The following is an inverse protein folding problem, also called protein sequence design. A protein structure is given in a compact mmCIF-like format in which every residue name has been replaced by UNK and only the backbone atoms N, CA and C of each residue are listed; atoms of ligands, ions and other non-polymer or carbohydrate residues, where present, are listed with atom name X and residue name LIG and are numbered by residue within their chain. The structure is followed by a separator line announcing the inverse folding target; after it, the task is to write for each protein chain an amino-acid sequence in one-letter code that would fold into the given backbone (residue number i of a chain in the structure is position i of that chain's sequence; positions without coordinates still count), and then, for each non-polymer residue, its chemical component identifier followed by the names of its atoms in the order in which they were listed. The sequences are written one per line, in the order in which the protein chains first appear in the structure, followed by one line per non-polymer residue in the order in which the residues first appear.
data_IF_660797470804
#
_entry.id   IF_660797470804
#
_cell.length_a   1.000
_cell.length_b   1.000
_cell.length_c   1.000
_cell.angle_alpha   90.00
_cell.angle_beta   90.00
_cell.angle_gamma   90.00
#
_symmetry.space_group_name_H-M   'P 1'
#
loop_
_entity.id
_entity.type
_entity.pdbx_description
1 polymer ?
#
# COMPACT_ATOMS: atom_id res chain seq x y z
N UNK A 1 14.34 -11.66 17.06
CA UNK A 1 14.88 -10.41 16.56
C UNK A 1 15.89 -11.28 14.85
N UNK A 2 14.59 -11.02 13.95
CA UNK A 2 15.68 -11.56 12.96
C UNK A 2 16.07 -10.18 11.72
N UNK A 3 17.56 -9.94 12.19
CA UNK A 3 18.08 -8.68 11.76
C UNK A 3 17.94 -8.26 10.29
N UNK A 4 17.30 -7.66 9.92
CA UNK A 4 17.24 -7.46 7.79
C UNK A 4 18.71 -6.59 8.02
N UNK A 5 19.25 -7.93 7.36
CA UNK A 5 20.91 -7.45 7.02
C UNK A 5 21.21 -6.33 5.61
N UNK A 6 20.90 -5.23 5.74
CA UNK A 6 21.39 -4.47 4.71
C UNK A 6 22.78 -4.73 4.42
N UNK A 7 22.49 -5.53 2.84
CA UNK A 7 24.29 -5.71 2.21
C UNK A 7 24.64 -4.46 1.78
N UNK A 8 25.13 -4.03 2.56
CA UNK A 8 26.07 -2.80 1.43
C UNK A 8 27.36 -3.40 0.70
N UNK A 9 26.95 -3.79 -0.40
CA UNK A 9 28.14 -4.38 -0.90
C UNK A 9 29.01 -3.25 -2.31
N UNK A 10 29.78 -2.66 -1.04
CA UNK A 10 31.50 -2.24 -1.75
C UNK A 10 31.50 -3.13 -3.35
N UNK A 11 31.28 -2.55 -4.22
CA UNK A 11 32.17 -3.63 -5.40
C UNK A 11 33.03 -2.17 -6.10
N UNK A 12 34.30 -2.57 -6.08
CA UNK A 12 35.22 -2.46 -6.46
C UNK A 12 35.11 -2.22 -8.36
N UNK A 13 35.16 -0.94 -8.82
CA UNK A 13 35.59 -1.87 -10.55
C UNK A 13 36.68 -2.56 -11.09
N UNK A 14 35.98 -3.03 -12.14
CA UNK A 14 37.41 -3.35 -12.93
C UNK A 14 36.38 -3.06 -14.16
N UNK A 15 37.48 -2.45 -15.03
CA UNK A 15 36.99 -1.87 -16.52
C UNK A 15 37.57 -3.49 -17.34
N UNK A 16 37.10 -3.56 -18.27
CA UNK A 16 37.64 -3.89 -19.49
C UNK A 16 36.50 -5.10 -20.06
N UNK A 17 35.71 -4.69 -21.16
CA UNK A 17 35.91 -5.43 -22.85
C UNK A 17 34.49 -5.10 -23.33
N UNK A 18 34.98 -4.32 -24.58
CA UNK A 18 33.92 -3.80 -25.63
C UNK A 18 33.50 -5.23 -26.24
N UNK A 19 32.03 -5.65 -26.10
CA UNK A 19 31.19 -6.61 -27.02
C UNK A 19 30.47 -5.94 -27.48
N UNK A 20 30.61 -5.78 -29.62
CA UNK A 20 29.50 -4.71 -30.11
C UNK A 20 28.14 -6.25 -29.99
N UNK A 21 27.87 -5.94 -29.93
CA UNK A 21 26.22 -6.92 -29.60
C UNK A 21 25.22 -5.83 -30.13
N UNK A 22 24.75 -5.81 -31.42
CA UNK A 22 23.73 -5.06 -31.89
C UNK A 22 22.48 -5.48 -31.38
N UNK A 23 21.26 -4.69 -31.32
CA UNK A 23 19.93 -4.78 -31.16
C UNK A 23 19.33 -5.31 -29.40
N UNK A 24 18.93 -4.47 -29.25
CA UNK A 24 17.49 -4.58 -28.28
C UNK A 24 17.42 -3.52 -27.03
N UNK A 25 18.10 -2.42 -27.35
CA UNK A 25 19.01 -1.64 -26.48
C UNK A 25 17.34 -0.29 -26.07
N UNK A 26 16.86 -0.33 -27.72
CA UNK A 26 16.47 1.14 -27.47
C UNK A 26 14.65 1.15 -26.92
N UNK A 27 14.36 -0.14 -27.09
CA UNK A 27 12.54 -0.02 -26.46
C UNK A 27 12.89 0.21 -24.73
N UNK A 28 14.03 0.00 -24.24
CA UNK A 28 14.44 -0.34 -22.68
C UNK A 28 15.03 1.27 -22.38
N UNK A 29 15.36 2.08 -23.10
CA UNK A 29 15.86 3.29 -22.95
C UNK A 29 14.35 4.35 -22.67
N UNK A 30 13.61 3.93 -23.87
CA UNK A 30 12.53 4.51 -24.01
C UNK A 30 11.35 4.84 -22.98
N UNK A 31 11.42 2.95 -22.04
CA UNK A 31 10.52 3.01 -21.02
C UNK A 31 11.26 4.02 -19.64
N UNK A 32 12.57 3.62 -19.52
CA UNK A 32 13.37 4.07 -18.52
C UNK A 32 12.93 5.72 -18.49
N UNK A 33 13.41 6.75 -19.51
CA UNK A 33 12.93 7.61 -19.66
C UNK A 33 11.95 8.24 -19.47
N UNK A 34 10.48 7.53 -19.26
CA UNK A 34 9.14 7.73 -19.61
C UNK A 34 8.67 7.75 -18.07
N UNK A 35 9.80 6.30 -17.21
CA UNK A 35 9.23 6.48 -15.79
C UNK A 35 10.15 7.00 -15.03
N UNK A 36 11.32 7.82 -15.36
CA UNK A 36 12.17 8.83 -14.84
C UNK A 36 10.98 10.19 -15.35
N UNK A 37 10.80 10.72 -16.19
CA UNK A 37 9.71 11.63 -16.38
C UNK A 37 8.45 11.73 -15.10
N UNK A 38 7.78 10.70 -15.46
CA UNK A 38 6.59 10.23 -14.51
C UNK A 38 7.03 10.29 -13.39
N UNK A 39 8.16 9.77 -12.40
CA UNK A 39 8.70 9.89 -11.19
C UNK A 39 9.26 11.56 -11.16
N UNK A 40 9.94 12.37 -12.00
CA UNK A 40 10.22 13.31 -11.57
C UNK A 40 8.97 14.79 -11.75
N UNK A 41 7.55 14.27 -12.20
CA UNK A 41 6.70 14.84 -12.05
C UNK A 41 5.81 14.75 -10.71
N UNK A 42 5.99 13.67 -9.84
CA UNK A 42 5.42 13.41 -8.61
C UNK A 42 6.68 13.65 -7.57
N UNK A 43 7.77 13.56 -7.67
CA UNK A 43 9.03 13.31 -6.83
C UNK A 43 10.32 14.19 -7.73
N UNK A 44 10.01 15.67 -7.84
CA UNK A 44 10.69 16.64 -8.54
C UNK A 44 12.41 16.61 -7.96
N UNK A 45 12.26 16.44 -6.26
CA UNK A 45 14.03 17.08 -5.66
C UNK A 45 14.15 15.45 -5.28
N UNK A 46 13.40 14.30 -5.65
CA UNK A 46 14.23 13.23 -5.47
C UNK A 46 14.83 12.31 -7.08
N UNK A 47 15.72 11.70 -6.15
CA UNK A 47 16.56 10.95 -7.42
C UNK A 47 16.37 9.27 -7.13
N UNK A 48 15.72 8.63 -7.68
CA UNK A 48 15.62 7.11 -7.83
C UNK A 48 16.70 6.18 -8.41
N UNK A 49 16.79 4.95 -7.49
CA UNK A 49 17.29 4.05 -7.92
C UNK A 49 16.29 3.26 -8.72
N UNK A 50 16.13 2.54 -9.74
CA UNK A 50 15.38 1.58 -10.07
C UNK A 50 15.32 0.20 -10.28
N UNK A 51 14.74 -0.42 -9.77
CA UNK A 51 14.76 -2.30 -9.93
C UNK A 51 13.36 -2.62 -10.49
N UNK A 52 13.44 -3.92 -10.43
CA UNK A 52 11.79 -4.30 -11.25
C UNK A 52 11.41 -5.76 -10.34
N UNK A 53 10.20 -5.84 -10.26
CA UNK A 53 9.59 -7.17 -9.54
C UNK A 53 8.45 -7.43 -10.02
N UNK A 54 8.25 -8.26 -10.61
CA UNK A 54 7.32 -8.92 -11.74
C UNK A 54 7.19 -8.60 -12.64
N UNK A 55 5.91 -7.72 -13.01
CA UNK A 55 5.91 -6.18 -14.58
C UNK A 55 6.05 -5.18 -13.94
N UNK A 56 6.59 -4.79 -12.84
CA UNK A 56 6.50 -3.47 -12.06
C UNK A 56 8.12 -2.68 -12.04
N UNK A 57 8.41 -1.71 -12.63
CA UNK A 57 9.19 -0.87 -12.15
C UNK A 57 9.44 -0.07 -11.04
N UNK A 58 10.08 -0.38 -10.09
CA UNK A 58 9.96 0.42 -8.34
C UNK A 58 11.06 1.45 -8.35
N UNK A 59 11.11 2.60 -8.36
CA UNK A 59 11.63 3.53 -7.77
C UNK A 59 12.30 3.42 -6.62
N UNK A 60 13.18 3.04 -6.15
CA UNK A 60 13.83 3.11 -4.51
C UNK A 60 14.27 4.73 -4.53
N UNK A 61 13.90 5.37 -2.90
CA UNK A 61 14.31 7.08 -3.26
C UNK A 61 14.45 7.40 -1.61
N UNK A 62 14.81 8.38 -1.23
CA UNK A 62 14.56 8.81 -0.33
C UNK A 62 12.99 10.18 -0.36
N UNK A 63 12.09 10.14 0.85
CA UNK A 63 11.29 10.93 0.53
C UNK A 63 11.16 11.22 1.71
N UNK A 64 11.18 12.85 1.58
CA UNK A 64 11.41 13.62 3.56
C UNK A 64 12.26 13.25 4.47
N UNK A 65 13.46 12.40 3.90
CA UNK A 65 14.71 11.60 4.59
C UNK A 65 13.92 10.04 5.17
N UNK A 66 12.80 9.61 4.75
CA UNK A 66 12.51 8.54 4.93
C UNK A 66 12.68 7.32 3.68
N UNK A 67 13.17 6.20 4.03
CA UNK A 67 12.82 5.39 2.29
C UNK A 67 11.49 5.10 2.03
N UNK A 68 11.90 5.38 0.84
CA UNK A 68 10.29 5.08 -0.07
C UNK A 68 10.36 4.13 -1.26
N UNK A 69 9.41 3.52 -1.94
CA UNK A 69 9.53 2.97 -2.81
C UNK A 69 8.40 3.53 -3.77
N UNK A 70 8.17 3.97 -4.48
CA UNK A 70 7.42 4.18 -6.11
C UNK A 70 7.15 3.30 -7.38
N UNK A 71 5.93 2.72 -6.73
CA UNK A 71 5.90 1.50 -8.32
C UNK A 71 5.16 2.51 -9.62
N UNK A 72 4.95 1.97 -10.71
CA UNK A 72 4.80 2.05 -11.68
C UNK A 72 4.55 0.83 -12.76
N UNK A 73 3.68 1.09 -13.58
CA UNK A 73 3.53 0.26 -14.74
C UNK A 73 4.58 0.65 -15.73
N UNK A 74 4.83 -0.90 -16.89
CA UNK A 74 5.65 -0.43 -18.19
C UNK A 74 5.54 0.78 -18.74
N UNK A 75 3.87 1.15 -19.35
CA UNK A 75 3.53 1.99 -19.56
C UNK A 75 3.83 3.73 -18.29
N UNK A 76 4.91 4.14 -17.68
CA UNK A 76 4.77 4.96 -16.57
C UNK A 76 3.86 5.20 -15.57
N UNK A 77 2.77 4.09 -15.73
CA UNK A 77 1.85 5.08 -14.48
C UNK A 77 1.79 4.66 -13.02
N UNK A 78 1.81 5.89 -12.75
CA UNK A 78 2.32 5.91 -11.21
C UNK A 78 1.05 4.74 -10.30
N UNK A 79 1.02 4.11 -9.46
CA UNK A 79 0.57 3.04 -8.65
C UNK A 79 0.23 3.16 -7.47
N UNK A 80 1.31 2.99 -7.21
CA UNK A 80 1.70 3.63 -5.77
C UNK A 80 2.71 3.92 -4.91
N UNK A 81 3.08 4.65 -3.64
CA UNK A 81 4.30 5.01 -3.37
C UNK A 81 4.27 4.13 -1.52
N UNK A 82 4.82 3.64 -1.05
CA UNK A 82 5.10 3.03 0.21
C UNK A 82 6.28 3.64 0.81
N UNK A 83 6.05 4.21 1.99
CA UNK A 83 7.39 5.12 2.75
C UNK A 83 7.52 4.43 4.12
N UNK A 84 8.69 3.87 4.77
CA UNK A 84 9.00 3.50 6.13
C UNK A 84 9.12 4.49 7.00
N UNK A 85 8.47 4.71 7.81
CA UNK A 85 8.44 5.64 9.09
C UNK A 85 8.57 5.45 10.28
N UNK A 86 9.81 6.33 10.73
CA UNK A 86 9.42 6.29 12.66
C UNK A 86 8.18 6.02 12.64
N UNK A 87 7.91 5.27 14.06
CA UNK A 87 6.62 5.60 14.89
C UNK A 87 6.32 6.82 15.60
N UNK A 88 7.26 7.06 15.77
CA UNK A 88 7.22 8.92 16.15
C UNK A 88 6.64 9.47 14.87
N UNK A 89 6.59 9.41 13.59
CA UNK A 89 6.01 10.02 12.82
C UNK A 89 4.38 9.45 12.47
N UNK A 90 4.01 8.79 12.88
CA UNK A 90 2.19 8.10 13.04
C UNK A 90 1.61 9.53 13.53
N UNK A 91 0.52 10.00 12.60
CA UNK A 91 -0.20 10.33 12.93
C UNK A 91 -0.79 10.50 14.80
N UNK A 92 -1.28 11.63 15.36
CA UNK A 92 -1.21 11.53 16.82
C UNK A 92 -2.97 10.07 17.20
N UNK A 93 -3.93 10.61 16.25
CA UNK A 93 -5.08 9.68 16.26
C UNK A 93 -4.68 8.11 16.31
N UNK A 94 -3.47 7.96 15.26
CA UNK A 94 -3.56 6.29 15.06
C UNK A 94 -2.42 5.82 15.84
N UNK A 95 -1.96 6.51 16.60
CA UNK A 95 -1.16 5.85 18.29
C UNK A 95 -1.83 6.01 19.29
N UNK A 96 -3.14 6.84 19.04
CA UNK A 96 -4.17 6.83 20.04
C UNK A 96 -5.15 5.49 19.57
N UNK A 97 -5.20 5.67 18.58
CA UNK A 97 -6.10 4.25 18.67
C UNK A 97 -5.21 2.99 18.39
N UNK A 98 -4.27 2.64 18.05
CA UNK A 98 -3.26 1.50 18.36
C UNK A 98 -3.17 1.18 20.04
N UNK A 99 -2.84 2.59 20.66
CA UNK A 99 -2.60 2.39 22.17
C UNK A 99 -3.79 1.74 22.84
N UNK A 100 -5.15 2.05 22.35
CA UNK A 100 -6.23 1.90 22.64
C UNK A 100 -7.13 0.68 22.25
N UNK A 101 -6.31 -0.16 21.35
CA UNK A 101 -6.91 -1.33 20.73
C UNK A 101 -6.18 -2.61 21.25
N UNK A 102 -6.39 -3.60 21.33
CA UNK A 102 -6.49 -4.93 21.90
C UNK A 102 -5.07 -5.10 21.43
N UNK A 103 -4.60 -5.02 20.17
CA UNK A 103 -2.83 -4.62 19.98
C UNK A 103 -1.85 -4.17 20.51
N UNK A 104 -2.58 -2.75 21.62
CA UNK A 104 -1.55 -1.47 22.08
C UNK A 104 -0.85 -2.34 23.23
N UNK A 105 -0.79 -3.31 23.58
CA UNK A 105 0.38 -4.57 24.35
C UNK A 105 1.42 -5.11 23.41
N UNK A 106 1.00 -5.07 22.64
CA UNK A 106 1.95 -5.91 21.04
C UNK A 106 3.12 -4.89 21.02
N UNK A 107 4.49 -5.37 20.75
CA UNK A 107 5.74 -4.72 20.10
C UNK A 107 5.56 -4.22 18.47
N UNK A 108 4.93 -2.97 18.22
CA UNK A 108 5.24 -2.51 17.14
C UNK A 108 6.74 -2.72 16.40
N UNK A 109 6.98 -3.10 15.22
CA UNK A 109 8.27 -3.90 14.59
C UNK A 109 8.71 -2.23 13.44
N UNK A 110 7.61 -2.43 12.41
CA UNK A 110 7.63 -1.21 11.47
C UNK A 110 6.31 -0.74 11.38
N UNK A 111 6.63 0.68 10.28
CA UNK A 111 5.18 1.26 10.09
C UNK A 111 5.07 1.77 8.75
N UNK A 112 4.64 1.46 7.89
CA UNK A 112 4.29 2.01 6.21
C UNK A 112 3.24 3.18 6.35
N UNK A 113 3.54 3.65 5.95
CA UNK A 113 2.23 4.96 4.87
C UNK A 113 2.35 4.65 3.66
N UNK A 114 1.23 4.16 2.71
CA UNK A 114 1.09 3.68 1.66
C UNK A 114 0.27 5.09 1.03
N UNK A 115 0.34 5.57 -0.07
CA UNK A 115 -0.50 5.97 -0.80
C UNK A 115 -0.58 5.59 -2.73
N UNK A 116 -1.90 5.94 -2.43
CA UNK A 116 -2.33 5.08 -3.59
C UNK A 116 -3.24 6.06 -5.00
N UNK A 117 -3.43 6.07 -6.10
CA UNK A 117 -3.89 7.00 -7.03
C UNK A 117 -5.67 6.81 -6.09
N UNK A 118 -5.90 8.05 -5.89
CA UNK A 118 -7.68 8.33 -6.33
C UNK A 118 -8.09 7.38 -4.23
N UNK A 119 -6.89 7.17 -3.82
CA UNK A 119 -7.34 6.62 -2.45
C UNK A 119 -7.15 7.80 -1.30
N UNK A 120 -7.27 7.05 0.09
CA UNK A 120 -6.83 7.64 0.67
C UNK A 120 -5.27 7.35 1.45
N UNK A 121 -4.51 8.25 1.92
CA UNK A 121 -3.76 7.14 2.77
C UNK A 121 -3.49 6.11 4.10
N UNK A 122 -3.06 5.52 3.66
CA UNK A 122 -3.48 4.04 4.99
C UNK A 122 -2.07 3.88 5.57
N UNK A 123 -1.64 3.28 6.68
CA UNK A 123 -0.50 3.39 7.37
C UNK A 123 -1.20 1.86 7.84
N UNK A 124 0.13 1.29 7.68
CA UNK A 124 0.00 -0.04 7.85
C UNK A 124 1.23 -0.07 9.29
N UNK A 125 0.64 -0.54 10.29
CA UNK A 125 1.04 -1.16 11.58
C UNK A 125 1.37 -3.04 11.93
N UNK A 126 3.08 -3.02 11.53
CA UNK A 126 3.68 -4.38 12.03
C UNK A 126 3.49 -4.40 13.32
N UNK A 127 2.80 -5.51 14.27
CA UNK A 127 2.76 -5.83 15.40
C UNK A 127 3.21 -7.32 15.69
N UNK A 128 3.95 -7.28 16.87
CA UNK A 128 4.40 -8.47 17.30
C UNK A 128 3.88 -9.05 18.64
N UNK A 129 3.80 -10.18 18.77
CA UNK A 129 3.65 -10.64 20.50
C UNK A 129 3.44 -12.37 20.35
N UNK A 130 4.88 -12.86 20.76
CA UNK A 130 5.78 -13.66 20.71
C UNK A 130 5.78 -14.27 19.32
N UNK A 131 5.37 -15.64 18.84
CA UNK A 131 5.08 -16.09 17.58
C UNK A 131 4.10 -15.30 16.13
N UNK A 132 3.00 -14.19 17.27
CA UNK A 132 2.00 -13.86 15.80
C UNK A 132 2.76 -12.91 15.49
N UNK A 133 2.84 -12.43 14.63
CA UNK A 133 2.67 -10.92 13.77
C UNK A 133 1.32 -10.83 12.84
N UNK A 134 0.95 -9.19 13.04
CA UNK A 134 -0.50 -8.76 12.81
C UNK A 134 -0.39 -7.88 11.83
N UNK A 135 -0.91 -7.19 10.88
CA UNK A 135 -0.85 -6.40 10.49
C UNK A 135 -1.93 -5.21 10.68
N UNK A 136 -1.73 -3.93 10.91
CA UNK A 136 -3.36 -3.41 11.23
C UNK A 136 -2.71 -1.89 10.80
N UNK A 137 -4.01 -1.90 9.52
CA UNK A 137 -4.37 -0.88 8.44
C UNK A 137 -5.20 -0.38 9.29
N UNK A 138 -4.77 1.49 9.24
CA UNK A 138 -5.21 2.74 9.92
C UNK A 138 -5.55 3.68 8.52
N UNK A 139 -6.50 4.52 8.97
CA UNK A 139 -6.37 5.72 8.12
C UNK A 139 -5.98 7.07 9.22
N UNK A 140 -5.65 8.26 8.46
CA UNK A 140 -4.98 8.82 9.48
C UNK A 140 -5.67 9.45 10.48
N UNK A 141 -6.98 9.26 10.25
CA UNK A 141 -8.08 9.69 11.55
C UNK A 141 -8.23 8.84 12.78
N UNK A 142 -6.98 7.72 11.91
CA UNK A 142 -6.82 6.51 13.34
C UNK A 142 -8.31 5.55 13.58
N UNK A 143 -9.17 5.14 11.88
CA UNK A 143 -9.57 4.32 11.93
C UNK A 143 -9.11 3.23 11.27
N UNK A 144 -9.41 2.00 12.34
CA UNK A 144 -8.94 0.75 11.95
C UNK A 144 -9.92 0.32 10.60
N UNK A 145 -8.90 -0.33 9.89
CA UNK A 145 -9.82 -0.44 8.16
C UNK A 145 -10.04 -2.30 8.47
N UNK A 146 -8.57 -2.56 8.36
CA UNK A 146 -8.58 -4.14 8.80
C UNK A 146 -7.49 -4.28 9.73
N UNK A 147 -7.13 -5.85 10.04
CA UNK A 147 -6.64 -6.75 10.72
C UNK A 147 -6.03 -7.88 9.77
N UNK A 148 -4.58 -8.00 9.07
CA UNK A 148 -4.50 -9.44 8.71
C UNK A 148 -2.98 -10.19 9.63
N UNK A 149 -3.04 -11.07 9.57
CA UNK A 149 -2.14 -12.26 10.43
C UNK A 149 -0.96 -12.23 9.07
N UNK A 150 0.01 -11.37 9.25
CA UNK A 150 1.35 -11.42 8.60
C UNK A 150 1.70 -13.08 8.37
N UNK A 151 1.60 -13.35 7.49
CA UNK A 151 2.66 -14.55 6.93
C UNK A 151 3.77 -14.34 6.10
N UNK A 152 3.93 -13.00 5.18
CA UNK A 152 4.99 -12.37 4.13
C UNK A 152 5.13 -11.38 3.28
N UNK A 153 6.00 -10.70 3.92
CA UNK A 153 6.13 -9.54 3.26
C UNK A 153 5.87 -9.13 2.09
N UNK A 154 4.59 -8.86 1.46
CA UNK A 154 4.73 -9.01 -0.38
C UNK A 154 3.88 -7.32 -0.36
N UNK A 155 4.82 -6.38 -1.28
CA UNK A 155 4.71 -5.15 -1.39
C UNK A 155 3.60 -5.39 -2.10
N UNK A 156 3.63 -6.53 -3.21
CA UNK A 156 2.36 -6.36 -4.28
C UNK A 156 1.20 -6.37 -3.77
N UNK A 157 1.33 -6.80 -2.93
CA UNK A 157 -0.28 -7.19 -1.96
C UNK A 157 -1.00 -5.75 -1.82
N UNK A 158 -0.22 -4.64 -1.51
CA UNK A 158 -0.68 -3.45 -1.72
C UNK A 158 -0.81 -2.46 -2.93
N UNK A 159 -0.72 -3.29 -3.73
CA UNK A 159 -1.16 -1.97 -5.05
C UNK A 159 -2.63 -2.51 -4.97
N UNK A 160 -3.17 -1.03 -6.09
CA UNK A 160 -4.79 -0.95 -6.26
C UNK A 160 -4.95 -1.66 -7.22
N UNK A 161 -6.53 -2.07 -7.50
CA UNK A 161 -6.70 -2.69 -8.72
C UNK A 161 -7.52 -1.84 -9.49
N UNK A 162 -7.64 -1.99 -10.46
CA UNK A 162 -8.41 -0.87 -11.41
C UNK A 162 -10.11 -1.83 -11.53
N UNK A 163 -11.07 -0.46 -10.69
CA UNK A 163 -12.25 -0.99 -10.33
C UNK A 163 -12.82 -1.12 -11.66
N UNK A 164 -13.89 -1.98 -12.09
CA UNK A 164 -15.08 -1.80 -12.88
C UNK A 164 -15.72 -0.63 -12.80
N UNK A 165 -15.98 0.07 -13.96
CA UNK A 165 -17.20 1.54 -13.98
C UNK A 165 -18.52 0.72 -12.81
N UNK A 166 -19.01 -0.17 -13.22
CA UNK A 166 -20.10 -0.55 -12.28
C UNK A 166 -20.19 -0.80 -10.76
N UNK A 167 -18.31 -0.93 -10.61
CA UNK A 167 -18.20 -0.94 -8.65
C UNK A 167 -18.25 0.33 -8.55
N UNK A 168 -17.66 1.38 -9.51
CA UNK A 168 -17.38 3.14 -9.20
C UNK A 168 -18.95 3.44 -8.81
N UNK A 169 -19.48 3.37 -10.03
CA UNK A 169 -21.15 3.61 -9.86
C UNK A 169 -21.93 3.12 -8.61
N UNK A 170 -21.70 1.88 -8.45
CA UNK A 170 -22.29 0.79 -6.93
C UNK A 170 -21.67 2.21 -5.94
N UNK A 171 -20.46 2.38 -5.65
CA UNK A 171 -20.10 3.04 -4.49
C UNK A 171 -20.36 4.72 -4.54
N UNK A 172 -20.85 5.88 -5.47
CA UNK A 172 -20.99 6.81 -5.59
C UNK A 172 -22.47 6.94 -5.48
N UNK A 173 -22.78 6.10 -5.38
CA UNK A 173 -24.70 6.00 -5.46
C UNK A 173 -25.10 5.53 -4.22
N UNK A 174 -24.43 4.81 -3.14
CA UNK A 174 -24.79 4.23 -2.32
C UNK A 174 -23.84 4.52 -0.76
N UNK A 175 -22.92 4.97 -1.62
CA UNK A 175 -21.53 5.23 -0.41
C UNK A 175 -21.70 6.66 -0.46
N UNK A 176 -21.86 8.03 -1.15
CA UNK A 176 -21.39 8.43 -1.83
C UNK A 176 -20.75 9.63 -0.45
N UNK A 177 -19.85 10.27 -1.25
CA UNK A 177 -18.45 10.91 0.06
C UNK A 177 -17.76 9.61 0.44
N UNK A 178 -18.20 8.28 0.39
CA UNK A 178 -17.06 7.50 1.34
C UNK A 178 -15.73 7.80 0.37
N UNK A 179 -14.52 7.33 0.92
CA UNK A 179 -13.04 7.16 0.77
C UNK A 179 -12.69 5.95 0.82
N UNK A 180 -12.44 5.89 -0.25
CA UNK A 180 -11.78 4.05 -1.03
C UNK A 180 -10.47 4.61 -0.31
N UNK A 181 -9.80 2.96 0.50
CA UNK A 181 -8.88 2.61 1.42
C UNK A 181 -7.47 1.67 0.82
N UNK A 182 -8.78 0.83 0.46
CA UNK A 182 -8.49 -0.91 -0.19
C UNK A 182 -9.46 -1.08 -1.25
N UNK A 183 -8.29 -1.65 -2.39
CA UNK A 183 -9.11 -2.61 -3.18
C UNK A 183 -8.03 -3.83 -3.57
N UNK A 184 -9.03 -5.02 -3.88
CA UNK A 184 -8.39 -6.23 -4.14
C UNK A 184 -9.36 -7.33 -4.80
N UNK A 185 -8.84 -8.42 -5.35
CA UNK A 185 -9.47 -8.92 -6.29
C UNK A 185 -9.34 -10.68 -6.11
N UNK A 186 -10.15 -10.61 -5.32
CA UNK A 186 -9.35 -12.74 -4.80
C UNK A 186 -10.54 -13.38 -5.41
N UNK A 187 -10.58 -14.93 -5.87
CA UNK A 187 -11.64 -15.58 -6.54
C UNK A 187 -12.21 -15.62 -6.77
N UNK A 188 -11.98 -14.36 -8.14
CA UNK A 188 -13.01 -13.70 -8.28
C UNK A 188 -14.37 -12.72 -8.56
N UNK A 189 -13.69 -11.97 -7.20
CA UNK A 189 -14.81 -11.51 -6.95
C UNK A 189 -13.80 -10.00 -6.13
N UNK A 190 -14.24 -8.72 -6.19
CA UNK A 190 -13.85 -7.36 -6.16
C UNK A 190 -13.64 -7.30 -4.52
N UNK A 191 -12.93 -6.58 -3.69
CA UNK A 191 -13.27 -6.03 -2.27
C UNK A 191 -12.55 -4.44 -2.45
N UNK A 192 -13.59 -4.43 -1.81
CA UNK A 192 -13.60 -2.47 -1.72
C UNK A 192 -13.81 -2.20 -0.37
N UNK A 193 -12.40 -1.39 0.04
CA UNK A 193 -12.28 -0.88 1.50
C UNK A 193 -12.60 0.35 1.49
N UNK A 194 -14.30 0.61 2.06
CA UNK A 194 -14.25 2.35 2.06
C UNK A 194 -14.29 2.82 3.76
N UNK A 195 -14.34 3.97 3.56
CA UNK A 195 -14.70 4.68 5.32
C UNK A 195 -15.50 5.59 4.91
N UNK A 196 -16.55 5.07 5.11
CA UNK A 196 -18.35 5.82 5.07
C UNK A 196 -18.72 6.24 6.81
N UNK A 197 -19.27 7.77 6.27
CA UNK A 197 -19.54 8.05 8.03
C UNK A 197 -18.70 7.71 8.99
N UNK A 198 -17.73 7.92 9.05
CA UNK A 198 -16.61 7.77 10.15
C UNK A 198 -16.39 5.71 10.36
N UNK A 199 -16.73 5.42 9.65
CA UNK A 199 -17.20 3.61 10.10
C UNK A 199 -16.26 3.16 8.22
N UNK A 200 -15.16 2.05 8.56
CA UNK A 200 -14.55 1.33 8.06
C UNK A 200 -15.78 0.44 7.91
N UNK A 201 -15.69 0.03 6.38
CA UNK A 201 -16.28 -1.04 5.43
C UNK A 201 -15.59 -2.06 4.19
N UNK A 202 -16.20 -3.00 4.75
CA UNK A 202 -15.93 -4.17 3.36
C UNK A 202 -17.18 -3.96 2.59
N UNK A 203 -17.10 -3.92 1.13
CA UNK A 203 -18.06 -4.03 0.10
C UNK A 203 -17.44 -4.71 -0.62
N UNK A 204 -17.93 -6.24 -1.46
CA UNK A 204 -18.16 -7.03 -2.35
C UNK A 204 -18.84 -6.83 -3.02
N UNK A 205 -18.11 -7.58 -4.67
CA UNK A 205 -18.86 -7.50 -5.59
C UNK A 205 -18.11 -8.88 -6.28
N UNK A 206 -19.16 -9.58 -7.31
CA UNK A 206 -18.86 -10.33 -8.55
C UNK A 206 -17.77 -9.91 -9.31
N UNK A 207 -17.36 -10.90 -10.55
CA UNK A 207 -16.27 -10.39 -11.67
C UNK A 207 -16.93 -9.58 -12.52
N UNK A 208 -18.33 -9.32 -12.14
CA UNK A 208 -18.73 -8.50 -13.13
C UNK A 208 -19.85 -7.16 -12.51
N UNK A 209 -18.85 -6.90 -11.74
CA UNK A 209 -18.93 -5.46 -10.87
C UNK A 209 -20.53 -5.27 -9.63
N UNK A 210 -21.30 -6.57 -9.95
CA UNK A 210 -22.78 -6.80 -9.13
C UNK A 210 -21.74 -6.95 -8.16
N UNK A 211 -22.78 -5.75 -6.63
CA UNK A 211 -23.20 -5.73 -5.47
C UNK A 211 -23.03 -7.31 -5.10
N UNK A 212 -22.70 -7.90 -3.78
CA UNK A 212 -22.87 -9.06 -3.52
C UNK A 212 -23.32 -8.84 -1.53
N UNK A 213 -22.35 -7.85 -0.83
CA UNK A 213 -22.66 -7.78 0.73
C UNK A 213 -21.77 -6.42 0.54
N UNK A 214 -22.02 -6.05 2.04
CA UNK A 214 -21.48 -4.98 2.81
C UNK A 214 -21.54 -5.19 4.36
N UNK A 215 -20.12 -5.19 5.13
CA UNK A 215 -19.80 -5.85 6.24
C UNK A 215 -19.05 -4.38 6.75
N UNK A 216 -19.33 -4.05 7.94
CA UNK A 216 -18.34 -3.73 9.16
C UNK A 216 -18.63 -3.75 10.46
N UNK A 217 -17.67 -3.61 11.35
CA UNK A 217 -17.18 -3.85 12.67
C UNK A 217 -18.14 -3.10 13.42
N UNK A 218 -19.07 -3.64 14.48
CA UNK A 218 -19.91 -2.66 15.28
C UNK A 218 -19.17 -3.06 17.00
N UNK A 219 -19.38 -2.17 17.66
CA UNK A 219 -18.74 -3.04 19.01
C UNK A 219 -20.36 -3.29 19.77
N UNK A 220 -20.33 -4.12 20.53
CA UNK A 220 -21.06 -4.50 21.27
C UNK A 220 -22.35 -3.58 22.08
N UNK A 221 -21.20 -2.63 22.67
CA UNK A 221 -22.19 -1.13 23.11
C UNK A 221 -22.94 -0.96 22.56
N UNK A 222 -23.31 -1.03 21.12
CA UNK A 222 -24.04 -0.50 20.20
C UNK A 222 -25.28 -1.60 19.54
N UNK A 223 -25.15 -2.89 19.78
CA UNK A 223 -26.16 -3.79 19.69
C UNK A 223 -27.07 -3.26 20.44
N UNK A 224 -28.76 -3.41 20.51
CA UNK A 224 -29.85 -2.83 20.74
C UNK A 224 -30.01 -4.29 22.34
N UNK A 225 -30.38 -4.01 23.26
CA UNK A 225 -30.28 -5.02 24.47
C UNK A 225 -31.32 -5.62 23.84
N UNK A 226 -31.30 -6.75 24.06
CA UNK A 226 -32.59 -7.93 23.72
C UNK A 226 -33.21 -7.55 24.64
N UNK A 227 -34.75 -7.74 24.32
CA UNK A 227 -35.71 -7.63 25.54
C UNK A 227 -36.08 -8.79 25.44
#
# INVERSE_FOLDING_TARGET
MKLRLCFFMLALGICGAVVQGCDDNDDNLDVLDKLQAAFSQKYPEASPKWKTRSNYYIADFQNQNYAAEAWFTSDAVWLMTETDLPHASLPEAVKNAFKNSEYGQWSLDDVDMLVREGMEPVYVLEVEQGPREMDLYYNAEGILIKVVEDSEDDSEDYLPIELPEEVKNFLQEKYAASKIVETDQEHGQFEVDIIHDGVAKEVLFDNSGNWLSSSWEISLDTLPEVV
#
